data_IF_192774153962
#
_entry.id   IF_192774153962
#
_cell.length_a   1.000
_cell.length_b   1.000
_cell.length_c   1.000
_cell.angle_alpha   90.00
_cell.angle_beta   90.00
_cell.angle_gamma   90.00
#
_symmetry.space_group_name_H-M   'P 1'
#
loop_
_entity.id
_entity.type
_entity.pdbx_description
1 polymer ?
#
# COMPACT_ATOMS: atom_id res chain seq x y z
N UNK A 1 7.36 33.10 -7.47
CA UNK A 1 7.43 32.32 -6.69
C UNK A 1 5.62 31.57 -6.93
N UNK A 2 6.01 30.29 -7.53
CA UNK A 2 4.75 29.39 -7.87
C UNK A 2 4.68 28.53 -6.31
N UNK A 3 3.75 28.79 -5.06
CA UNK A 3 2.97 28.30 -4.29
C UNK A 3 3.52 27.07 -4.40
N UNK A 4 4.02 26.09 -3.65
CA UNK A 4 4.01 24.68 -3.66
C UNK A 4 2.66 24.07 -2.56
N UNK A 5 1.51 24.00 -3.22
CA UNK A 5 0.69 23.22 -2.33
C UNK A 5 0.30 22.20 -2.02
N UNK A 6 0.36 22.20 -0.18
CA UNK A 6 0.98 20.80 0.47
C UNK A 6 -0.59 19.71 0.06
N UNK A 7 -0.53 19.07 -0.23
CA UNK A 7 -1.43 17.77 -0.74
C UNK A 7 -1.15 16.76 0.09
N UNK A 8 -1.94 16.95 1.10
CA UNK A 8 -2.15 15.33 2.17
C UNK A 8 -3.09 14.31 1.69
N UNK A 9 -2.18 12.87 1.61
CA UNK A 9 -3.15 11.88 0.58
C UNK A 9 -3.13 10.91 1.93
N UNK A 10 -4.57 10.06 1.83
CA UNK A 10 -3.92 9.29 2.91
C UNK A 10 -4.33 7.37 2.09
N UNK A 11 -3.35 7.05 3.11
CA UNK A 11 -2.77 5.60 2.20
C UNK A 11 -3.13 4.65 3.41
N UNK A 12 -2.97 3.50 2.86
CA UNK A 12 -2.75 2.17 3.51
C UNK A 12 -1.54 1.20 3.08
N UNK A 13 -1.00 0.62 4.73
CA UNK A 13 0.29 -0.79 3.95
C UNK A 13 -0.70 -1.73 4.79
N UNK A 14 -0.19 -2.91 4.42
CA UNK A 14 -0.75 -4.14 4.72
C UNK A 14 0.76 -5.40 5.03
N UNK A 15 0.72 -5.38 6.44
CA UNK A 15 1.79 -6.73 6.50
C UNK A 15 1.45 -8.35 6.61
N UNK A 16 1.44 -9.17 5.57
CA UNK A 16 1.22 -10.52 5.18
C UNK A 16 1.92 -11.09 5.71
N UNK A 17 1.48 -11.91 6.82
CA UNK A 17 2.68 -12.94 6.73
C UNK A 17 2.79 -14.55 7.14
N UNK A 18 3.10 -15.28 6.23
CA UNK A 18 3.02 -16.93 6.46
C UNK A 18 3.54 -17.99 7.52
N UNK A 19 3.29 -18.91 7.14
CA UNK A 19 3.51 -19.87 8.57
C UNK A 19 4.97 -19.63 9.12
N UNK A 20 5.90 -19.45 8.40
CA UNK A 20 7.37 -19.32 8.99
C UNK A 20 7.04 -18.05 9.54
N UNK A 21 6.56 -16.91 9.35
CA UNK A 21 6.53 -15.60 9.98
C UNK A 21 7.35 -14.98 8.94
N UNK A 22 7.66 -14.97 7.95
CA UNK A 22 8.17 -14.22 6.69
C UNK A 22 7.29 -12.81 6.19
N UNK A 23 7.47 -11.79 5.82
CA UNK A 23 6.82 -10.58 5.13
C UNK A 23 6.67 -10.98 3.99
N UNK A 24 5.14 -10.64 3.22
CA UNK A 24 5.03 -10.23 1.85
C UNK A 24 5.82 -8.80 1.57
N UNK A 25 6.70 -8.54 0.79
CA UNK A 25 6.92 -7.12 -0.10
C UNK A 25 7.16 -7.68 -1.43
N UNK A 26 6.41 -6.14 -2.03
CA UNK A 26 6.43 -5.95 -3.46
C UNK A 26 7.86 -5.16 -3.99
N UNK A 27 8.21 -5.76 -4.84
CA UNK A 27 9.22 -4.93 -5.37
C UNK A 27 8.95 -4.07 -6.73
N UNK A 28 9.06 -2.33 -6.38
CA UNK A 28 8.75 -1.38 -6.95
C UNK A 28 9.65 -1.47 -8.23
N UNK A 29 8.79 -1.50 -9.59
CA UNK A 29 9.53 -1.90 -10.67
C UNK A 29 10.38 -0.49 -10.96
N UNK A 30 11.59 -0.49 -11.58
CA UNK A 30 12.66 0.26 -11.70
C UNK A 30 13.13 1.61 -10.77
N UNK A 31 12.86 1.05 -9.31
CA UNK A 31 13.34 2.03 -8.32
C UNK A 31 13.99 0.86 -7.55
N UNK A 32 13.94 -0.49 -7.48
CA UNK A 32 14.94 -1.06 -6.53
C UNK A 32 14.64 -1.17 -5.59
N UNK A 33 13.58 -1.20 -4.65
CA UNK A 33 13.27 -0.69 -3.72
C UNK A 33 11.84 -2.00 -3.40
N UNK A 34 11.95 -2.11 -2.20
CA UNK A 34 10.70 -3.28 -1.30
C UNK A 34 9.88 -2.01 -0.72
N UNK A 35 8.72 -2.78 -0.85
CA UNK A 35 7.64 -2.23 0.19
C UNK A 35 6.64 -2.92 0.22
N UNK A 36 5.75 -2.26 1.54
CA UNK A 36 4.58 -3.10 2.06
C UNK A 36 3.03 -3.03 0.89
N UNK A 37 2.71 -3.82 0.61
CA UNK A 37 1.51 -3.82 -0.23
C UNK A 37 0.74 -2.58 0.56
N UNK A 38 0.33 -1.93 -0.62
CA UNK A 38 -0.85 -0.99 0.07
C UNK A 38 -1.13 0.12 -1.14
N UNK A 39 -1.71 1.17 -0.85
CA UNK A 39 -2.46 2.14 -1.34
C UNK A 39 -2.99 3.21 -1.27
N UNK A 40 -3.54 4.23 -1.80
CA UNK A 40 -4.61 5.27 -1.09
C UNK A 40 -5.85 4.71 -1.11
N UNK A 41 -6.21 5.35 0.34
CA UNK A 41 -7.81 5.72 0.36
C UNK A 41 -8.25 6.22 -0.23
N UNK A 42 -9.32 5.71 -1.17
CA UNK A 42 -10.59 6.46 -2.07
C UNK A 42 -11.46 7.14 -1.16
N UNK A 43 -12.27 8.22 -1.34
CA UNK A 43 -13.09 9.08 -0.61
C UNK A 43 -14.41 7.70 -0.42
N UNK A 44 -14.84 7.83 0.60
CA UNK A 44 -16.01 6.88 1.33
C UNK A 44 -15.52 5.35 1.28
N UNK A 45 -14.37 5.15 0.92
CA UNK A 45 -13.35 3.63 1.25
C UNK A 45 -13.17 3.31 2.53
N UNK A 46 -13.50 2.69 3.57
CA UNK A 46 -12.96 2.49 5.14
C UNK A 46 -11.81 1.79 4.53
N UNK A 47 -10.15 2.06 5.70
CA UNK A 47 -9.23 1.35 5.57
C UNK A 47 -9.28 -0.12 4.90
N UNK A 48 -9.91 -1.01 5.73
CA UNK A 48 -10.04 -2.30 5.36
C UNK A 48 -10.47 -2.50 3.80
N UNK A 49 -10.99 -1.38 3.97
CA UNK A 49 -11.67 -1.55 1.84
C UNK A 49 -10.25 -1.48 1.15
N UNK A 50 -9.67 -0.63 1.68
CA UNK A 50 -8.78 0.27 0.99
C UNK A 50 -7.64 -1.20 0.79
N UNK A 51 -6.79 -1.51 1.37
CA UNK A 51 -6.42 -2.66 2.06
C UNK A 51 -6.64 -4.00 1.61
N UNK A 52 -7.82 -4.86 1.51
CA UNK A 52 -8.54 -5.97 0.77
C UNK A 52 -7.87 -5.41 -0.87
N UNK A 53 -9.00 -4.35 -1.35
CA UNK A 53 -8.57 -3.99 -2.36
C UNK A 53 -6.84 -4.17 -3.34
N UNK A 54 -6.42 -3.70 -2.33
CA UNK A 54 -4.67 -3.53 -2.77
C UNK A 54 -4.31 -4.67 -2.51
N UNK A 55 -4.29 -5.51 -1.46
CA UNK A 55 -3.51 -6.97 -1.39
C UNK A 55 -3.95 -7.89 -1.92
N UNK A 56 -5.57 -8.26 -2.42
CA UNK A 56 -5.91 -9.37 -3.35
C UNK A 56 -5.43 -9.54 -4.08
N UNK A 57 -4.94 -9.43 -5.24
CA UNK A 57 -3.62 -9.45 -5.84
C UNK A 57 -2.27 -10.71 -5.52
N UNK A 58 -1.90 -9.92 -4.38
CA UNK A 58 -1.10 -10.99 -3.46
C UNK A 58 -0.89 -11.89 -3.08
N UNK A 59 -2.23 -11.92 -2.83
CA UNK A 59 -2.63 -13.06 -1.40
C UNK A 59 -3.27 -14.23 -1.96
N UNK A 60 -2.79 -15.60 -2.19
CA UNK A 60 -3.11 -16.71 -2.89
C UNK A 60 -2.84 -17.73 -2.04
#
# INVERSE_FOLDING_TARGET
MTTVETRIRATCGVVVRDEAGRVLLMCRSGECTWGLPGGGVEPGETWKQAALRECRPYIH
#
